data_IF_048975913938
#
_entry.id   IF_048975913938
#
_cell.length_a   1.000
_cell.length_b   1.000
_cell.length_c   1.000
_cell.angle_alpha   90.00
_cell.angle_beta   90.00
_cell.angle_gamma   90.00
#
_symmetry.space_group_name_H-M   'P 1'
#
loop_
_entity.id
_entity.type
_entity.pdbx_description
1 polymer ?
#
# COMPACT_ATOMS: atom_id res chain seq x y z
N UNK A 1 25.50 14.05 6.74
CA UNK A 1 25.69 13.01 5.84
C UNK A 1 24.80 11.24 5.88
N UNK A 2 23.41 12.00 5.64
CA UNK A 2 22.50 11.22 6.19
C UNK A 2 22.79 10.23 4.74
N UNK A 3 23.34 8.83 4.90
CA UNK A 3 22.98 7.54 4.55
C UNK A 3 22.54 7.75 3.79
N UNK A 4 22.39 7.31 2.26
CA UNK A 4 21.21 7.02 1.48
C UNK A 4 21.29 5.94 1.36
N UNK A 5 20.22 5.17 2.15
CA UNK A 5 19.75 4.10 2.20
C UNK A 5 18.77 3.78 1.35
N UNK A 6 19.33 3.11 0.22
CA UNK A 6 18.99 2.68 -0.91
C UNK A 6 17.39 1.83 -1.00
N UNK A 7 17.57 0.99 0.10
CA UNK A 7 16.19 -0.07 0.03
C UNK A 7 16.02 -0.64 2.02
N UNK A 8 15.01 -0.81 2.12
CA UNK A 8 15.19 -1.28 3.55
C UNK A 8 14.41 -2.43 3.92
N UNK A 9 15.20 -3.82 4.27
CA UNK A 9 14.85 -4.84 4.87
C UNK A 9 13.53 -4.98 5.77
N UNK A 10 12.37 -5.74 5.71
CA UNK A 10 11.23 -5.83 6.14
C UNK A 10 10.98 -5.99 7.05
N UNK A 11 11.83 -6.53 8.20
CA UNK A 11 12.53 -6.55 9.94
C UNK A 11 12.85 -5.80 10.23
N UNK A 12 13.80 -4.51 9.56
CA UNK A 12 14.48 -3.65 10.04
C UNK A 12 14.11 -2.19 9.68
N UNK A 13 12.62 -2.15 9.20
CA UNK A 13 12.40 -0.67 9.90
C UNK A 13 12.39 0.17 10.64
N UNK A 14 12.91 1.37 11.31
CA UNK A 14 12.69 1.80 12.50
C UNK A 14 11.73 2.64 12.78
N UNK A 15 11.26 2.00 13.83
CA UNK A 15 9.56 2.13 14.48
C UNK A 15 9.88 4.10 14.78
N UNK A 16 10.88 4.53 15.18
CA UNK A 16 11.15 6.03 15.53
C UNK A 16 10.41 6.72 14.29
N UNK A 17 9.67 8.00 14.81
CA UNK A 17 9.03 8.04 13.86
C UNK A 17 8.25 8.14 12.26
N UNK A 18 7.83 6.79 12.44
CA UNK A 18 7.19 6.36 11.54
C UNK A 18 5.33 6.96 11.73
N UNK A 19 5.03 7.39 10.53
CA UNK A 19 3.17 7.51 10.82
C UNK A 19 2.76 6.51 10.18
N UNK A 20 1.42 6.26 10.58
CA UNK A 20 0.40 5.19 10.33
C UNK A 20 -0.68 5.77 10.22
N UNK A 21 -1.74 5.12 8.85
CA UNK A 21 -3.12 5.17 8.83
C UNK A 21 -3.80 4.94 10.29
N UNK A 22 -5.00 5.36 10.54
CA UNK A 22 -5.97 4.84 11.32
C UNK A 22 -6.34 3.37 11.55
N UNK A 23 -6.63 2.65 12.59
CA UNK A 23 -7.34 1.57 12.84
C UNK A 23 -8.81 1.36 11.43
N UNK A 24 -8.78 0.22 10.87
CA UNK A 24 -9.81 -0.23 10.16
C UNK A 24 -9.23 -0.12 8.62
N UNK A 25 -8.38 0.61 8.02
CA UNK A 25 -7.57 0.37 6.94
C UNK A 25 -6.20 -0.99 7.00
N UNK A 26 -7.01 -1.30 6.20
CA UNK A 26 -5.66 -2.63 5.58
C UNK A 26 -4.12 -2.53 5.69
N UNK A 27 -3.85 -1.39 5.21
CA UNK A 27 -2.70 -1.06 5.23
C UNK A 27 -1.92 -0.66 6.64
N UNK A 28 -2.60 -0.21 8.08
CA UNK A 28 -2.17 -0.29 9.25
C UNK A 28 -1.88 -1.60 9.87
N UNK A 29 -2.52 -2.64 9.29
CA UNK A 29 -2.34 -3.79 9.64
C UNK A 29 -1.24 -4.70 9.29
N UNK A 30 -1.18 -4.53 7.69
CA UNK A 30 0.20 -4.90 7.16
C UNK A 30 1.40 -3.88 7.70
N UNK A 31 1.62 -2.66 7.64
CA UNK A 31 2.60 -1.95 8.77
C UNK A 31 3.12 -2.38 10.02
N UNK A 32 2.26 -2.52 10.92
CA UNK A 32 2.45 -3.33 11.98
C UNK A 32 2.62 -4.86 12.16
N UNK A 33 2.69 -5.54 10.91
CA UNK A 33 3.13 -6.81 10.92
C UNK A 33 4.65 -6.85 10.38
N UNK A 34 4.84 -5.54 9.75
CA UNK A 34 6.21 -5.36 9.32
C UNK A 34 7.35 -4.86 10.08
N UNK A 35 6.95 -4.07 11.51
CA UNK A 35 7.79 -3.72 12.12
C UNK A 35 8.31 -4.21 13.54
N UNK A 36 7.69 -5.92 13.61
CA UNK A 36 8.44 -6.99 14.99
C UNK A 36 8.24 -5.92 16.07
N UNK A 37 7.36 -5.01 16.58
CA UNK A 37 7.52 -4.15 18.04
C UNK A 37 6.17 -4.58 19.02
N UNK A 38 6.01 -5.07 19.84
CA UNK A 38 4.87 -4.90 20.71
C UNK A 38 5.40 -3.63 21.75
N UNK A 39 6.47 -2.86 21.11
CA UNK A 39 6.52 -1.99 22.51
C UNK A 39 6.38 -0.91 21.70
N UNK A 40 5.09 0.06 21.92
CA UNK A 40 4.80 1.33 21.18
C UNK A 40 5.20 2.00 20.68
N UNK A 41 4.78 2.08 19.20
CA UNK A 41 4.97 3.19 17.79
C UNK A 41 5.40 5.01 18.90
N UNK A 42 6.09 5.29 18.88
CA UNK A 42 6.32 6.51 19.64
C UNK A 42 5.88 7.61 18.68
N UNK A 43 5.00 7.73 17.41
CA UNK A 43 4.09 8.40 17.04
C UNK A 43 2.82 8.22 16.55
N UNK A 44 2.07 7.14 17.04
CA UNK A 44 0.70 7.42 15.77
C UNK A 44 0.17 8.39 15.71
N UNK A 45 -0.30 8.66 14.75
CA UNK A 45 -1.07 9.92 13.89
C UNK A 45 -2.21 9.77 13.38
N UNK A 46 -3.37 9.62 13.06
CA UNK A 46 -4.23 9.45 12.53
C UNK A 46 -4.65 10.13 11.25
N UNK A 47 -4.38 9.92 10.37
CA UNK A 47 -4.34 10.13 8.79
C UNK A 47 -5.50 9.27 8.54
N UNK A 48 -6.59 10.41 8.04
CA UNK A 48 -7.87 9.22 7.53
C UNK A 48 -7.90 9.16 5.84
N UNK A 49 -6.12 9.21 5.24
CA UNK A 49 -6.39 8.93 3.57
C UNK A 49 -4.54 9.38 3.61
N UNK A 50 -4.15 8.52 2.54
CA UNK A 50 -2.59 8.46 2.39
C UNK A 50 -2.07 10.13 2.08
N UNK A 51 -2.75 11.15 1.52
CA UNK A 51 -2.40 12.21 0.78
C UNK A 51 -2.14 13.03 1.94
N UNK A 52 -3.07 12.85 3.67
CA UNK A 52 -2.75 13.72 4.68
C UNK A 52 -1.60 13.28 5.28
N UNK A 53 -1.32 11.72 5.16
CA UNK A 53 -0.78 10.91 5.98
C UNK A 53 1.39 11.59 5.26
N UNK A 54 1.14 12.02 4.08
CA UNK A 54 2.01 12.31 3.31
C UNK A 54 2.69 13.61 3.73
N UNK A 55 1.73 14.70 3.91
CA UNK A 55 1.63 15.99 4.06
C UNK A 55 1.90 16.31 5.67
N UNK A 56 1.89 15.21 6.65
CA UNK A 56 2.43 15.26 7.81
C UNK A 56 3.60 14.44 7.99
N UNK A 57 3.86 13.94 7.15
CA UNK A 57 6.03 13.35 6.80
C UNK A 57 6.30 14.89 6.63
N UNK A 58 5.79 15.37 5.39
CA UNK A 58 6.61 16.72 4.51
C UNK A 58 6.31 17.53 5.53
N UNK A 59 5.46 17.73 6.52
CA UNK A 59 5.61 19.18 7.66
C UNK A 59 5.98 18.94 9.25
N UNK A 60 6.07 17.52 9.49
CA UNK A 60 6.74 17.33 10.88
C UNK A 60 7.73 16.25 10.81
N UNK A 61 8.53 16.22 9.71
CA UNK A 61 9.49 15.05 9.67
C UNK A 61 8.95 13.60 9.56
N UNK A 62 10.12 12.41 9.68
CA UNK A 62 10.06 10.66 9.63
C UNK A 62 9.09 10.14 8.47
N UNK A 63 8.84 9.39 8.59
CA UNK A 63 8.48 8.57 7.60
C UNK A 63 7.33 7.67 7.32
N UNK A 64 6.78 7.35 6.28
CA UNK A 64 5.48 6.12 6.37
C UNK A 64 5.91 5.05 5.26
N UNK A 65 4.95 4.25 5.29
CA UNK A 65 4.46 2.89 4.06
C UNK A 65 3.45 3.83 3.35
N UNK A 66 3.85 3.54 1.72
CA UNK A 66 2.90 4.42 1.17
C UNK A 66 2.60 2.70 -0.21
N UNK A 67 1.35 2.42 -0.81
CA UNK A 67 1.29 1.83 -1.70
C UNK A 67 2.10 2.04 -3.07
N UNK A 68 2.56 1.57 -3.62
CA UNK A 68 3.55 1.22 -4.94
C UNK A 68 2.57 2.09 -5.73
N UNK A 69 1.33 2.35 -5.45
CA UNK A 69 0.16 2.68 -6.67
C UNK A 69 0.09 4.26 -6.33
N UNK A 70 0.27 4.67 -5.17
CA UNK A 70 0.49 6.09 -4.91
C UNK A 70 1.75 6.73 -5.19
N UNK A 71 2.50 6.15 -5.73
CA UNK A 71 4.30 6.78 -5.91
C UNK A 71 3.71 7.78 -7.02
N UNK A 72 2.89 7.14 -7.94
CA UNK A 72 2.87 8.15 -8.96
C UNK A 72 2.03 9.79 -8.95
N UNK A 73 1.43 9.45 -8.18
CA UNK A 73 0.71 10.38 -7.33
C UNK A 73 1.46 11.67 -6.63
N UNK A 74 3.03 11.50 -6.16
CA UNK A 74 4.27 11.97 -5.39
C UNK A 74 4.54 13.40 -6.74
N UNK A 75 4.87 14.44 -6.17
CA UNK A 75 5.70 15.33 -6.25
C UNK A 75 6.98 14.70 -6.56
N UNK A 76 7.71 15.28 -7.55
CA UNK A 76 9.08 15.05 -8.41
C UNK A 76 10.47 14.87 -7.01
N UNK A 77 10.20 15.93 -6.11
CA UNK A 77 10.65 16.29 -4.62
C UNK A 77 10.62 15.22 -3.40
N UNK A 78 8.97 14.23 -3.44
CA UNK A 78 8.81 13.85 -3.17
C UNK A 78 9.49 12.22 -3.43
N UNK A 79 9.54 12.19 -4.56
CA UNK A 79 9.76 10.73 -4.88
C UNK A 79 11.50 10.24 -4.61
N UNK A 80 11.94 11.45 -4.43
CA UNK A 80 13.65 11.36 -4.14
C UNK A 80 13.86 10.77 -3.24
N UNK A 81 12.81 10.76 -2.56
CA UNK A 81 12.75 10.10 -0.81
C UNK A 81 12.08 8.96 -0.83
N UNK A 82 11.76 8.16 -1.89
CA UNK A 82 10.89 6.80 -1.91
C UNK A 82 12.15 5.92 -2.18
N UNK A 83 11.31 4.89 -0.90
CA UNK A 83 12.99 3.43 -0.97
C UNK A 83 12.03 2.20 -1.00
N UNK A 84 12.23 1.40 -1.46
CA UNK A 84 11.11 -0.11 -1.89
C UNK A 84 11.84 -0.52 -0.51
N UNK A 85 10.84 -1.62 0.13
CA UNK A 85 10.82 -2.49 1.04
C UNK A 85 11.02 -3.89 0.13
N UNK A 86 12.71 -4.41 0.67
CA UNK A 86 12.72 -5.58 -0.17
C UNK A 86 13.02 -6.23 1.22
N UNK A 87 13.77 -8.34 0.76
CA UNK A 87 13.32 -8.98 1.60
C UNK A 87 12.68 -9.30 2.78
N UNK A 88 11.74 -10.17 2.27
CA UNK A 88 10.81 -9.93 1.78
C UNK A 88 9.84 -8.74 1.50
N UNK A 89 9.54 -8.46 -0.40
CA UNK A 89 8.57 -7.42 -0.58
C UNK A 89 7.23 -7.45 -0.02
N UNK A 90 6.69 -6.67 0.90
CA UNK A 90 4.88 -6.60 1.51
C UNK A 90 4.42 -6.82 0.46
N UNK A 91 3.95 -7.66 -0.08
CA UNK A 91 2.21 -7.54 -0.93
C UNK A 91 1.16 -7.43 -0.41
N UNK A 92 0.12 -6.52 -0.96
CA UNK A 92 -1.38 -6.52 -0.56
C UNK A 92 -2.20 -7.13 -1.88
N UNK A 93 -2.80 -7.97 -1.84
CA UNK A 93 -4.14 -8.74 -2.80
C UNK A 93 -5.48 -8.11 -2.21
N UNK A 94 -5.79 -7.30 -3.71
CA UNK A 94 -6.94 -6.60 -3.58
C UNK A 94 -7.53 -7.62 -4.64
N UNK A 95 -9.12 -7.82 -4.26
CA UNK A 95 -10.00 -8.55 -4.35
C UNK A 95 -11.76 -8.65 -5.10
N UNK A 96 -12.10 -8.82 -5.54
CA UNK A 96 -13.66 -8.83 -6.23
C UNK A 96 -14.36 -10.01 -5.65
N UNK A 97 -15.12 -9.05 -3.91
CA UNK A 97 -15.91 -10.46 -3.48
C UNK A 97 -17.14 -10.22 -3.99
N UNK A 98 -18.00 -11.09 -4.36
CA UNK A 98 -19.68 -11.06 -4.05
C UNK A 98 -20.34 -12.01 -3.32
N UNK A 99 -21.50 -11.90 -3.17
CA UNK A 99 -22.06 -12.80 -2.75
C UNK A 99 -22.28 -14.08 -3.90
N UNK A 100 -22.31 -15.63 -3.18
CA UNK A 100 -22.88 -16.85 -3.79
C UNK A 100 -23.84 -16.55 -5.17
N UNK A 101 -24.91 -15.95 -4.42
CA UNK A 101 -26.10 -15.62 -4.85
C UNK A 101 -26.23 -14.84 -6.01
N UNK A 102 -25.26 -14.22 -6.20
CA UNK A 102 -25.20 -12.80 -7.40
C UNK A 102 -25.34 -13.45 -8.61
N UNK A 103 -25.81 -12.70 -9.37
CA UNK A 103 -26.43 -13.38 -10.82
C UNK A 103 -25.93 -12.42 -12.13
N UNK A 104 -25.35 -11.60 -11.48
CA UNK A 104 -25.03 -9.94 -12.47
C UNK A 104 -23.73 -9.93 -13.10
N UNK A 105 -23.33 -11.58 -13.57
CA UNK A 105 -21.81 -11.59 -14.60
C UNK A 105 -21.58 -11.28 -14.98
N UNK A 106 -22.45 -10.23 -16.45
CA UNK A 106 -21.47 -9.08 -17.27
C UNK A 106 -21.26 -8.00 -16.37
N UNK A 107 -21.76 -7.77 -15.35
CA UNK A 107 -21.52 -6.38 -14.54
C UNK A 107 -20.20 -6.76 -13.86
N UNK A 108 -20.10 -7.76 -13.26
CA UNK A 108 -18.68 -8.45 -12.65
C UNK A 108 -17.49 -8.26 -13.84
N UNK A 109 -17.45 -8.69 -15.17
CA UNK A 109 -17.09 -8.87 -15.76
C UNK A 109 -16.65 -7.14 -16.56
N UNK A 110 -17.24 -6.27 -16.33
CA UNK A 110 -17.50 -4.57 -16.74
C UNK A 110 -16.36 -4.41 -15.75
N UNK A 111 -16.70 -4.71 -14.38
CA UNK A 111 -15.78 -4.17 -13.47
C UNK A 111 -14.69 -4.58 -13.21
N UNK A 112 -14.56 -5.72 -13.25
CA UNK A 112 -13.12 -6.42 -13.47
C UNK A 112 -12.19 -6.04 -14.72
N UNK A 113 -12.73 -5.80 -15.57
CA UNK A 113 -11.96 -5.06 -17.05
C UNK A 113 -11.41 -3.73 -16.63
N UNK A 114 -12.41 -2.91 -16.61
CA UNK A 114 -11.90 -1.67 -15.73
C UNK A 114 -10.91 -1.49 -15.05
N UNK A 115 -11.01 -1.83 -14.00
CA UNK A 115 -10.14 -2.15 -12.83
C UNK A 115 -9.21 -2.84 -13.33
N UNK A 116 -8.60 -4.18 -14.31
CA UNK A 116 -7.00 -4.35 -14.63
C UNK A 116 -6.88 -3.26 -16.26
N UNK A 117 -7.86 -2.60 -16.92
CA UNK A 117 -7.44 -1.86 -17.55
C UNK A 117 -6.23 -0.46 -16.78
N UNK A 118 -7.12 0.13 -15.75
CA UNK A 118 -6.40 0.93 -14.97
C UNK A 118 -5.28 0.54 -14.28
N UNK A 119 -4.98 -0.60 -13.88
CA UNK A 119 -3.82 -1.02 -13.15
C UNK A 119 -2.73 -0.98 -13.94
N UNK A 120 -1.07 -1.44 -13.50
CA UNK A 120 0.01 -2.14 -14.54
C UNK A 120 0.33 -3.21 -14.11
N UNK A 121 0.62 -3.51 -15.54
CA UNK A 121 0.22 -5.28 -15.60
C UNK A 121 1.27 -6.20 -14.89
N UNK A 122 2.52 -5.38 -14.47
CA UNK A 122 3.34 -6.11 -13.55
C UNK A 122 1.89 -6.27 -12.34
N UNK A 123 1.27 -5.90 -11.74
CA UNK A 123 0.35 -6.01 -10.38
C UNK A 123 -1.13 -6.53 -10.62
N UNK A 124 -0.96 -6.88 -12.25
CA UNK A 124 -2.17 -8.02 -12.13
C UNK A 124 -1.96 -9.70 -11.91
N UNK A 125 -3.04 -10.27 -11.68
CA UNK A 125 -2.97 -11.77 -11.55
C UNK A 125 -3.23 -12.47 -13.04
N UNK A 126 -2.24 -13.34 -12.95
CA UNK A 126 -2.26 -13.73 -13.95
C UNK A 126 -4.00 -14.35 -14.77
N UNK A 127 -5.12 -15.31 -13.87
CA UNK A 127 -5.74 -15.14 -14.15
C UNK A 127 -7.31 -14.18 -14.63
N UNK A 128 -6.88 -13.15 -14.23
CA UNK A 128 -7.23 -12.25 -14.49
C UNK A 128 -7.07 -11.15 -15.51
N UNK A 129 -6.22 -11.64 -16.48
CA UNK A 129 -5.85 -11.47 -17.94
C UNK A 129 -6.27 -13.07 -18.63
N UNK A 130 -6.73 -14.37 -18.17
CA UNK A 130 -6.58 -15.20 -19.39
C UNK A 130 -8.54 -15.33 -19.26
N UNK A 131 -9.19 -15.44 -18.05
CA UNK A 131 -10.17 -15.82 -17.72
C UNK A 131 -11.84 -14.50 -17.72
N UNK A 132 -12.42 -14.80 -18.03
CA UNK A 132 -13.83 -13.92 -17.77
C UNK A 132 -14.24 -14.71 -16.53
N UNK A 133 -14.59 -13.56 -15.49
CA UNK A 133 -15.66 -14.04 -14.14
C UNK A 133 -16.79 -14.74 -14.77
N UNK A 134 -16.90 -16.24 -14.30
CA UNK A 134 -18.33 -17.02 -14.37
C UNK A 134 -18.81 -17.12 -13.20
N UNK A 135 -20.10 -17.05 -12.70
CA UNK A 135 -20.46 -17.73 -11.56
C UNK A 135 -21.21 -18.99 -11.70
#
# INVERSE_FOLDING_TARGET
LYNIIKEYEMHHLPTDHLWILKEGHCLRNQVMRLCESESGFSTIYEAGSIDTLIKIVDTNGGYTIIPELHVNLLTEQQKLNVRPIVNPEPNREISLVVRNDYVKERLLNVIAKNISDTIPENMLDERLKKFSIKL
#
